data_IF_686087189425
#
_entry.id   IF_686087189425
#
_cell.length_a   1.000
_cell.length_b   1.000
_cell.length_c   1.000
_cell.angle_alpha   90.00
_cell.angle_beta   90.00
_cell.angle_gamma   90.00
#
_symmetry.space_group_name_H-M   'P 1'
#
loop_
_entity.id
_entity.type
_entity.pdbx_description
1 polymer ?
#
# COMPACT_ATOMS: atom_id res chain seq x y z
N UNK A 1 15.80 1.55 32.41
CA UNK A 1 16.31 2.30 30.78
C UNK A 1 14.53 2.69 30.43
N UNK A 2 14.36 3.81 29.89
CA UNK A 2 13.32 4.41 29.44
C UNK A 2 12.91 4.38 28.36
N UNK A 3 12.25 3.11 27.75
CA UNK A 3 12.00 3.24 26.51
C UNK A 3 10.91 4.35 25.93
N UNK A 4 11.54 5.78 25.51
CA UNK A 4 10.74 6.91 24.58
C UNK A 4 9.65 6.21 23.49
N UNK A 5 8.86 6.14 23.85
CA UNK A 5 7.82 5.03 22.80
C UNK A 5 7.91 6.53 21.71
N UNK A 6 8.37 7.08 20.72
CA UNK A 6 8.37 8.26 19.62
C UNK A 6 7.17 7.96 18.92
N UNK A 7 6.01 7.96 19.16
CA UNK A 7 5.10 7.84 18.37
C UNK A 7 5.09 8.39 17.36
N UNK A 8 5.53 9.65 17.23
CA UNK A 8 5.97 10.55 15.83
C UNK A 8 6.64 9.55 15.00
N UNK A 9 7.72 8.98 15.39
CA UNK A 9 8.06 8.07 13.82
C UNK A 9 7.75 6.75 13.59
N UNK A 10 6.53 6.07 14.53
CA UNK A 10 5.56 5.63 14.24
C UNK A 10 4.82 5.49 13.40
N UNK A 11 3.88 6.49 13.36
CA UNK A 11 3.03 7.56 12.77
C UNK A 11 3.77 8.03 11.56
N UNK A 12 5.14 8.45 11.06
CA UNK A 12 5.71 8.46 9.46
C UNK A 12 6.46 7.33 9.43
N UNK A 13 6.56 6.59 9.83
CA UNK A 13 6.91 5.16 9.12
C UNK A 13 5.36 4.57 8.53
N UNK A 14 4.56 4.91 9.35
CA UNK A 14 2.88 4.44 9.42
C UNK A 14 2.80 4.84 7.64
N UNK A 15 3.13 6.49 7.62
CA UNK A 15 3.10 7.18 6.76
C UNK A 15 3.59 7.08 5.27
N UNK A 16 4.72 6.63 5.54
CA UNK A 16 5.79 6.92 4.41
C UNK A 16 5.22 5.33 3.60
N UNK A 17 5.28 4.09 4.54
CA UNK A 17 4.89 2.45 4.19
C UNK A 17 3.76 2.43 3.68
N UNK A 18 2.75 3.19 4.25
CA UNK A 18 1.18 2.78 3.84
C UNK A 18 0.44 3.67 2.53
N UNK A 19 1.27 4.95 2.39
CA UNK A 19 1.15 6.10 1.43
C UNK A 19 2.00 6.34 0.47
N UNK A 20 3.51 6.47 1.02
CA UNK A 20 4.20 7.46 -0.44
C UNK A 20 4.62 5.95 -0.74
N UNK A 21 5.23 5.01 -0.19
CA UNK A 21 6.15 4.16 -1.20
C UNK A 21 4.88 3.37 -1.84
N UNK A 22 3.52 3.20 -1.42
CA UNK A 22 2.89 2.56 -2.24
C UNK A 22 2.19 3.25 -3.53
N UNK A 23 1.77 4.83 -3.54
CA UNK A 23 2.14 5.76 -4.28
C UNK A 23 3.28 5.86 -5.64
N UNK A 24 4.40 6.07 -4.95
CA UNK A 24 5.43 6.02 -5.81
C UNK A 24 5.73 4.82 -6.80
N UNK A 25 5.50 3.78 -6.19
CA UNK A 25 4.85 2.56 -6.75
C UNK A 25 4.28 2.38 -7.49
N UNK A 26 3.27 2.52 -7.71
CA UNK A 26 1.89 3.04 -8.95
C UNK A 26 2.46 3.58 -10.00
N UNK A 27 2.84 4.85 -9.56
CA UNK A 27 3.39 5.62 -10.77
C UNK A 27 4.88 4.68 -11.91
N UNK A 28 5.37 4.14 -11.31
CA UNK A 28 6.43 3.29 -12.11
C UNK A 28 5.70 1.91 -12.72
N UNK A 29 4.59 1.29 -12.09
CA UNK A 29 3.91 0.63 -12.32
C UNK A 29 3.04 0.99 -14.01
N UNK A 30 2.72 2.11 -13.59
CA UNK A 30 1.56 2.47 -14.98
C UNK A 30 2.34 3.04 -16.16
N UNK A 31 3.86 3.81 -15.50
CA UNK A 31 5.04 4.05 -16.84
C UNK A 31 5.36 2.83 -17.46
N UNK A 32 5.61 1.63 -16.64
CA UNK A 32 6.03 0.61 -17.56
C UNK A 32 5.01 -0.20 -17.86
N UNK A 33 3.50 -0.07 -17.21
CA UNK A 33 2.37 -0.89 -18.37
C UNK A 33 2.33 0.25 -19.60
N UNK A 34 2.07 1.58 -19.37
CA UNK A 34 1.82 2.54 -20.61
C UNK A 34 2.76 2.47 -21.98
N UNK A 35 4.19 2.69 -21.49
CA UNK A 35 5.33 2.69 -22.27
C UNK A 35 5.10 1.70 -23.80
N UNK A 36 4.71 0.55 -23.89
CA UNK A 36 4.80 -0.18 -24.95
C UNK A 36 3.33 -0.11 -25.63
N UNK A 37 2.31 0.34 -25.17
CA UNK A 37 1.04 0.37 -25.06
C UNK A 37 0.31 1.26 -26.02
N UNK A 38 -0.03 1.57 -27.45
CA UNK A 38 -0.85 2.67 -27.79
C UNK A 38 -1.57 3.34 -27.30
N UNK A 39 -2.57 2.51 -27.17
CA UNK A 39 -4.12 2.26 -26.22
C UNK A 39 -3.80 2.14 -24.58
N UNK A 40 -4.12 2.57 -23.76
CA UNK A 40 -4.08 1.91 -22.43
C UNK A 40 -5.44 1.88 -21.92
N UNK A 41 -5.79 1.02 -21.57
CA UNK A 41 -7.16 0.32 -20.98
C UNK A 41 -7.20 1.22 -19.75
N UNK A 42 -8.22 1.91 -20.04
CA UNK A 42 -8.75 2.46 -17.93
C UNK A 42 -9.34 1.22 -17.16
N UNK A 43 -9.78 0.04 -17.44
CA UNK A 43 -9.78 -0.65 -16.14
C UNK A 43 -8.14 -1.59 -16.28
N UNK A 44 -7.19 -1.32 -16.78
CA UNK A 44 -5.76 -1.77 -16.46
C UNK A 44 -5.25 -0.43 -15.48
N UNK A 45 -5.61 0.48 -16.02
CA UNK A 45 -4.95 1.88 -15.25
C UNK A 45 -5.83 1.53 -13.80
N UNK A 46 -6.95 1.61 -13.50
CA UNK A 46 -8.13 1.64 -12.60
C UNK A 46 -7.48 0.31 -11.27
N UNK A 47 -7.24 -0.65 -11.71
CA UNK A 47 -6.99 -1.78 -11.65
C UNK A 47 -4.87 -1.45 -10.87
N UNK A 48 -4.32 -0.38 -11.15
CA UNK A 48 -3.35 -0.52 -10.93
C UNK A 48 -3.21 0.53 -9.89
N UNK A 49 -3.87 1.93 -10.09
CA UNK A 49 -4.29 2.30 -8.64
C UNK A 49 -4.95 1.81 -7.68
N UNK A 50 -5.32 0.83 -7.79
CA UNK A 50 -6.36 0.28 -6.65
C UNK A 50 -5.51 -1.25 -6.06
N UNK A 51 -4.77 -1.44 -6.54
CA UNK A 51 -3.33 -2.88 -6.13
C UNK A 51 -3.14 -2.39 -4.81
N UNK A 52 -2.60 -1.71 -4.53
CA UNK A 52 -2.05 -1.28 -3.22
C UNK A 52 -2.76 -0.95 -2.17
N UNK A 53 -4.15 -0.35 -2.12
CA UNK A 53 -5.12 -0.10 -1.66
C UNK A 53 -5.74 -1.33 -1.04
N UNK A 54 -5.79 -2.23 -2.13
CA UNK A 54 -7.17 -3.60 -2.40
C UNK A 54 -6.16 -4.47 -1.07
N UNK A 55 -5.08 -4.42 -1.51
CA UNK A 55 -3.62 -5.34 -0.49
C UNK A 55 -3.84 -5.13 0.56
N UNK A 56 -3.77 -4.06 1.10
CA UNK A 56 -3.17 -3.41 2.47
C UNK A 56 -4.78 -3.71 3.27
N UNK A 57 -5.87 -3.33 2.64
CA UNK A 57 -7.12 -3.53 3.14
C UNK A 57 -7.06 -5.27 3.10
N UNK A 58 -7.05 -6.11 2.67
CA UNK A 58 -6.94 -7.50 2.51
C UNK A 58 -5.49 -8.09 3.91
N UNK A 59 -4.80 -7.21 3.41
CA UNK A 59 -3.67 -7.43 4.71
C UNK A 59 -4.36 -6.80 6.20
N UNK A 60 -4.72 -6.20 6.39
CA UNK A 60 -5.78 -5.71 7.65
C UNK A 60 -6.64 -6.74 7.84
N UNK A 61 -7.43 -7.16 7.04
CA UNK A 61 -8.79 -7.76 7.60
C UNK A 61 -7.99 -9.28 7.86
N UNK A 62 -6.72 -9.84 7.22
CA UNK A 62 -6.15 -10.83 7.97
C UNK A 62 -5.40 -11.02 9.23
N UNK A 63 -4.98 -9.60 9.27
CA UNK A 63 -4.53 -9.49 10.90
C UNK A 63 -5.00 -9.06 11.77
N UNK A 64 -6.49 -8.62 11.17
CA UNK A 64 -7.96 -8.63 12.57
C UNK A 64 -8.09 -10.31 12.94
N UNK A 65 -8.41 -11.11 11.56
CA UNK A 65 -8.97 -12.30 11.73
C UNK A 65 -7.99 -12.99 12.39
N UNK A 66 -6.65 -12.85 12.03
CA UNK A 66 -5.53 -13.58 12.63
C UNK A 66 -5.81 -13.45 14.07
N UNK A 67 -5.26 -11.96 14.67
CA UNK A 67 -5.72 -11.47 16.37
C UNK A 67 -6.79 -12.41 16.54
N UNK A 68 -7.88 -12.40 16.53
CA UNK A 68 -9.04 -12.95 17.51
C UNK A 68 -8.87 -14.78 17.26
N UNK A 69 -7.93 -14.97 16.12
CA UNK A 69 -7.74 -16.24 16.46
C UNK A 69 -6.54 -16.99 17.46
N UNK A 70 -5.92 -16.18 18.04
CA UNK A 70 -4.85 -16.19 18.88
C UNK A 70 -5.19 -15.59 20.12
N UNK A 71 -6.31 -14.66 20.45
CA UNK A 71 -7.00 -14.29 21.65
C UNK A 71 -7.75 -15.21 21.93
#
# INVERSE_FOLDING_TARGET
>A
MIRKRNWILYLVAFLFFGFVIPLLSVEFEIEKATKDQPIVDNFTLLYTYFRFPVWWFVGILQFLILRKFIN
#
